data_IF_946296981798
#
_entry.id   IF_946296981798
#
_cell.length_a   1.000
_cell.length_b   1.000
_cell.length_c   1.000
_cell.angle_alpha   90.00
_cell.angle_beta   90.00
_cell.angle_gamma   90.00
#
_symmetry.space_group_name_H-M   'P 1'
#
loop_
_entity.id
_entity.type
_entity.pdbx_description
1 polymer ?
#
# COMPACT_ATOMS: atom_id res chain seq x y z
N UNK A 1 -19.98 25.90 1.38
CA UNK A 1 -19.69 25.52 2.13
C UNK A 1 -18.28 25.78 2.19
N UNK A 2 -17.40 26.12 3.20
CA UNK A 2 -16.06 26.35 3.16
C UNK A 2 -15.65 25.04 3.95
N UNK A 3 -14.79 24.31 3.40
CA UNK A 3 -13.53 22.89 3.89
C UNK A 3 -13.12 23.49 4.75
N UNK A 4 -13.67 23.73 5.98
CA UNK A 4 -12.25 24.67 7.21
C UNK A 4 -11.81 22.90 8.02
N UNK A 5 -10.77 23.01 7.28
CA UNK A 5 -9.83 22.19 8.27
C UNK A 5 -10.51 20.54 8.50
N UNK A 6 -10.45 19.80 7.77
CA UNK A 6 -10.71 18.31 7.70
C UNK A 6 -9.46 17.57 8.29
N UNK A 7 -9.44 16.94 9.60
CA UNK A 7 -8.70 16.14 10.28
C UNK A 7 -8.41 14.76 9.45
N UNK A 8 -8.95 14.54 8.47
CA UNK A 8 -9.03 13.04 7.79
C UNK A 8 -7.82 13.29 6.63
N UNK A 9 -7.36 14.54 6.44
CA UNK A 9 -6.87 14.87 5.53
C UNK A 9 -5.33 15.30 5.49
N UNK A 10 -5.49 15.53 6.84
CA UNK A 10 -3.63 16.12 7.24
C UNK A 10 -2.71 15.09 7.01
N UNK A 11 -2.18 15.21 5.62
CA UNK A 11 -1.04 14.84 5.12
C UNK A 11 0.15 15.60 5.68
N UNK A 12 0.49 15.35 6.98
CA UNK A 12 1.66 16.56 7.04
C UNK A 12 3.23 16.25 6.50
N UNK A 13 2.80 17.10 5.36
CA UNK A 13 4.09 16.87 4.47
C UNK A 13 4.42 18.42 4.75
N UNK A 14 5.44 18.90 5.47
CA UNK A 14 5.73 20.38 5.86
C UNK A 14 6.93 20.66 4.59
N UNK A 15 7.07 22.02 3.89
CA UNK A 15 8.03 21.80 2.77
C UNK A 15 9.46 21.78 4.10
N UNK A 16 9.81 21.41 5.11
CA UNK A 16 10.65 21.39 5.79
C UNK A 16 11.15 20.00 6.33
N UNK A 17 10.34 19.11 5.98
CA UNK A 17 10.41 17.50 6.24
C UNK A 17 11.63 17.19 4.89
N UNK A 18 12.07 16.70 5.83
CA UNK A 18 14.06 15.91 5.29
C UNK A 18 13.47 14.47 4.48
N UNK A 19 13.97 14.49 3.37
CA UNK A 19 13.68 12.80 2.92
C UNK A 19 13.95 11.87 3.50
N UNK A 20 14.83 11.62 4.77
CA UNK A 20 15.33 10.56 5.44
C UNK A 20 14.19 11.27 5.89
N UNK A 21 13.57 11.88 6.88
CA UNK A 21 12.35 12.08 7.54
C UNK A 21 11.06 11.11 7.33
N UNK A 22 11.07 11.19 6.15
CA UNK A 22 9.65 10.61 5.12
C UNK A 22 10.20 8.79 5.28
N UNK A 23 11.60 8.64 4.94
CA UNK A 23 12.08 7.22 4.57
C UNK A 23 12.14 6.72 6.27
N UNK A 24 12.43 7.52 7.37
CA UNK A 24 12.36 6.65 8.70
C UNK A 24 11.03 6.90 8.85
N UNK A 25 10.28 7.42 8.99
CA UNK A 25 8.93 7.17 9.41
C UNK A 25 8.13 6.32 8.68
N UNK A 26 8.77 5.71 7.41
CA UNK A 26 7.80 4.51 6.47
C UNK A 26 8.45 3.29 7.28
N UNK A 27 9.96 3.77 7.61
CA UNK A 27 10.48 1.96 8.46
C UNK A 27 9.86 1.68 9.65
N UNK A 28 9.47 3.00 10.58
CA UNK A 28 8.68 2.63 11.80
C UNK A 28 7.62 1.88 11.18
N UNK A 29 6.84 2.65 10.56
CA UNK A 29 5.72 1.98 9.95
C UNK A 29 5.68 0.25 9.52
N UNK A 30 6.87 0.25 8.83
CA UNK A 30 7.04 -1.10 8.26
C UNK A 30 7.50 -2.11 9.15
N UNK A 31 8.16 -1.63 10.54
CA UNK A 31 8.05 -2.42 11.12
C UNK A 31 6.79 -2.76 12.06
N UNK A 32 5.79 -1.91 12.22
CA UNK A 32 4.68 -1.91 13.20
C UNK A 32 3.77 -3.25 12.48
N UNK A 33 3.69 -3.28 11.05
CA UNK A 33 3.33 -4.11 9.98
C UNK A 33 3.75 -5.28 10.08
N UNK A 34 5.33 -5.63 10.38
CA UNK A 34 5.75 -6.85 10.62
C UNK A 34 5.43 -7.96 12.14
N UNK A 35 5.49 -6.85 12.88
CA UNK A 35 5.01 -7.57 14.28
C UNK A 35 3.73 -8.03 14.30
N UNK A 36 2.80 -7.60 13.55
CA UNK A 36 1.65 -9.06 13.26
C UNK A 36 1.32 -9.64 11.97
N UNK A 37 2.83 -9.95 11.37
CA UNK A 37 2.85 -10.56 10.54
C UNK A 37 2.75 -10.43 8.81
N UNK A 38 2.30 -9.21 9.25
CA UNK A 38 1.40 -8.20 8.32
C UNK A 38 -0.07 -8.35 7.42
N UNK A 39 -0.83 -8.77 9.07
CA UNK A 39 -1.91 -8.84 9.10
C UNK A 39 -2.73 -7.74 9.41
N UNK A 40 -3.71 -7.81 7.91
CA UNK A 40 -4.23 -6.48 7.94
C UNK A 40 -5.38 -6.24 8.51
N UNK A 41 -5.95 -5.33 9.96
CA UNK A 41 -7.06 -5.22 10.55
C UNK A 41 -7.67 -4.16 10.07
N UNK A 42 -7.01 -3.18 9.29
CA UNK A 42 -8.16 -2.44 8.84
C UNK A 42 -7.84 -2.30 7.31
N UNK A 43 -8.58 -2.61 6.41
CA UNK A 43 -8.33 -2.37 5.09
C UNK A 43 -7.81 -0.89 4.44
N UNK A 44 -8.55 0.03 5.12
CA UNK A 44 -8.31 1.61 4.42
C UNK A 44 -6.98 2.05 4.80
N UNK A 45 -6.60 1.58 6.78
CA UNK A 45 -5.00 2.09 6.04
C UNK A 45 -4.21 0.90 6.00
N UNK A 46 -4.66 -0.06 5.45
CA UNK A 46 -3.03 -0.66 4.54
C UNK A 46 -3.29 -0.13 2.98
N UNK A 47 -4.48 0.19 2.66
CA UNK A 47 -4.42 0.79 1.04
C UNK A 47 -3.75 2.35 1.37
N UNK A 48 -3.68 2.81 2.37
CA UNK A 48 -2.85 3.84 2.68
C UNK A 48 -1.30 3.52 2.56
N UNK A 49 -1.00 2.73 3.29
CA UNK A 49 0.30 2.25 3.69
C UNK A 49 0.63 1.59 1.89
N UNK A 50 0.20 0.59 1.23
CA UNK A 50 0.45 0.28 0.17
C UNK A 50 0.75 1.80 -1.26
N UNK A 51 0.14 2.61 -0.80
CA UNK A 51 0.51 4.15 -1.47
C UNK A 51 1.48 4.45 -0.94
N UNK A 52 1.93 4.99 0.32
CA UNK A 52 2.77 5.12 1.18
C UNK A 52 4.12 3.95 0.30
N UNK A 53 4.29 3.04 0.03
CA UNK A 53 5.39 2.41 0.14
C UNK A 53 5.65 2.70 -1.89
N UNK A 54 4.25 3.16 -2.33
CA UNK A 54 4.69 3.76 -3.75
C UNK A 54 5.65 4.70 -3.83
N UNK A 55 4.64 5.73 -3.16
CA UNK A 55 5.58 7.00 -2.83
C UNK A 55 6.76 6.94 -2.58
N UNK A 56 7.45 5.63 -1.53
CA UNK A 56 8.99 5.57 -0.85
C UNK A 56 9.38 4.81 -2.07
N UNK A 57 9.12 4.14 -2.69
CA UNK A 57 9.61 3.78 -3.86
C UNK A 57 9.99 4.50 -5.26
N UNK A 58 8.98 5.13 -5.20
CA UNK A 58 9.40 6.30 -6.39
C UNK A 58 10.67 7.59 -6.15
N UNK A 59 10.93 7.64 -4.86
CA UNK A 59 11.92 8.29 -4.28
C UNK A 59 13.15 7.87 -4.10
N UNK A 60 13.30 5.88 -4.12
CA UNK A 60 14.30 5.68 -3.75
C UNK A 60 14.66 5.01 -5.43
N UNK A 61 13.91 5.15 -6.22
CA UNK A 61 13.96 4.01 -7.53
C UNK A 61 15.74 4.21 -8.20
N UNK A 62 16.37 5.77 -8.14
CA UNK A 62 17.31 5.77 -8.86
C UNK A 62 18.81 4.80 -7.90
N UNK A 63 18.40 5.03 -6.85
CA UNK A 63 19.38 4.25 -5.37
C UNK A 63 18.84 2.78 -5.62
N UNK A 64 17.73 2.30 -5.68
CA UNK A 64 17.16 1.17 -5.68
C UNK A 64 18.19 0.51 -7.08
N UNK A 65 17.97 1.15 -8.38
CA UNK A 65 18.64 0.51 -9.56
C UNK A 65 19.94 0.36 -9.16
N UNK A 66 20.74 0.77 -8.54
CA UNK A 66 22.12 1.01 -8.11
C UNK A 66 22.61 -0.41 -7.03
N UNK A 67 21.68 -1.29 -6.55
CA UNK A 67 21.88 -2.42 -6.03
C UNK A 67 22.13 -3.06 -6.60
N UNK A 68 22.93 -4.70 -5.83
CA UNK A 68 22.71 -5.80 -6.39
C UNK A 68 21.65 -7.11 -5.70
N UNK A 69 20.57 -6.95 -6.32
CA UNK A 69 19.32 -7.85 -5.87
C UNK A 69 19.48 -8.93 -6.10
N UNK A 70 18.75 -9.84 -5.20
CA UNK A 70 18.29 -11.20 -5.36
C UNK A 70 17.22 -11.38 -6.47
N UNK A 71 16.37 -12.36 -6.80
CA UNK A 71 16.21 -12.74 -7.82
C UNK A 71 14.32 -12.17 -6.76
N UNK A 72 14.04 -12.99 -5.70
CA UNK A 72 12.94 -12.11 -4.95
C UNK A 72 12.93 -10.54 -4.89
N UNK A 73 14.13 -9.88 -4.56
CA UNK A 73 14.15 -8.54 -4.82
C UNK A 73 13.64 -7.76 -6.40
N UNK A 74 14.49 -8.16 -7.35
CA UNK A 74 14.33 -8.08 -8.72
C UNK A 74 12.24 -8.15 -9.02
N UNK A 75 11.69 -9.26 -8.50
CA UNK A 75 10.87 -9.27 -8.79
C UNK A 75 9.69 -8.52 -8.00
N UNK A 76 9.80 -7.92 -6.68
CA UNK A 76 9.30 -7.07 -6.18
C UNK A 76 9.81 -5.54 -6.37
N UNK A 77 10.92 -5.06 -7.05
CA UNK A 77 10.93 -4.02 -7.86
C UNK A 77 10.63 -3.76 -9.31
N UNK A 78 10.29 -4.83 -9.70
CA UNK A 78 9.30 -4.83 -11.35
C UNK A 78 8.13 -4.70 -10.97
N UNK A 79 7.47 -5.50 -10.14
CA UNK A 79 5.89 -5.43 -9.56
C UNK A 79 6.04 -4.20 -9.58
N UNK A 80 7.10 -3.25 -8.23
CA UNK A 80 6.41 -1.77 -7.93
C UNK A 80 6.69 -1.10 -9.13
N UNK A 81 7.43 -1.13 -10.21
CA UNK A 81 7.84 -0.55 -11.44
C UNK A 81 6.22 -0.30 -11.99
N UNK A 82 5.70 -0.87 -12.22
CA UNK A 82 3.86 -1.31 -13.02
C UNK A 82 3.13 -0.78 -11.84
N UNK A 83 3.26 -1.03 -11.01
CA UNK A 83 2.01 -0.28 -9.67
C UNK A 83 2.20 0.79 -9.62
N UNK A 84 3.33 1.71 -9.44
CA UNK A 84 3.33 2.77 -9.37
C UNK A 84 2.57 3.43 -10.65
N UNK A 85 2.57 2.87 -11.61
CA UNK A 85 1.61 3.83 -12.80
C UNK A 85 0.33 3.08 -13.27
N UNK A 86 -0.05 2.41 -12.01
CA UNK A 86 -1.32 1.47 -12.17
C UNK A 86 -1.37 0.41 -13.06
N UNK A 87 -0.27 -0.02 -13.45
CA UNK A 87 -0.19 -1.00 -14.41
C UNK A 87 -0.29 -2.30 -13.48
N UNK A 88 -0.57 -3.64 -13.92
CA UNK A 88 -0.77 -4.33 -13.09
C UNK A 88 0.27 -6.09 -13.55
N UNK A 89 0.74 -6.64 -13.17
CA UNK A 89 1.73 -7.55 -13.37
C UNK A 89 0.75 -9.06 -12.97
N UNK A 90 0.76 -9.94 -13.95
CA UNK A 90 0.24 -11.27 -14.15
C UNK A 90 1.64 -12.22 -13.28
N UNK A 91 0.79 -13.25 -12.66
CA UNK A 91 -0.31 -13.54 -11.80
C UNK A 91 -1.08 -12.81 -11.17
N UNK A 92 -2.34 -12.20 -10.84
CA UNK A 92 -3.42 -11.28 -10.70
C UNK A 92 -3.20 -11.87 -9.10
N UNK A 93 -3.46 -13.06 -8.56
CA UNK A 93 -4.07 -13.65 -8.26
C UNK A 93 -2.75 -13.87 -6.81
N UNK A 94 -1.55 -13.56 -7.49
CA UNK A 94 -0.31 -14.21 -6.79
C UNK A 94 -0.12 -12.28 -6.36
N UNK A 95 0.02 -11.34 -7.32
CA UNK A 95 1.00 -10.66 -6.77
C UNK A 95 0.13 -9.37 -6.12
N UNK A 96 -1.68 -9.75 -6.08
CA UNK A 96 -2.99 -8.36 -5.78
C UNK A 96 -3.44 -9.36 -4.86
N UNK A 97 -4.23 -8.55 -3.58
CA UNK A 97 -5.46 -8.44 -3.00
C UNK A 97 -6.31 -7.44 -3.57
N UNK A 98 -7.71 -7.70 -3.24
CA UNK A 98 -8.93 -6.74 -3.83
C UNK A 98 -9.13 -6.20 -2.85
N UNK A 99 -9.04 -4.74 -2.78
CA UNK A 99 -9.52 -3.93 -1.66
C UNK A 99 -11.33 -3.50 -2.83
N UNK A 100 -12.02 -3.17 -2.10
CA UNK A 100 -13.44 -2.74 -1.94
C UNK A 100 -13.61 -1.90 -0.82
N UNK A 101 -14.78 -1.30 -1.99
CA UNK A 101 -15.47 -0.07 -0.81
C UNK A 101 -17.20 -0.10 -1.08
N UNK A 102 -17.72 -0.03 -0.04
CA UNK A 102 -19.49 -0.48 0.05
C UNK A 102 -20.26 0.18 0.52
N UNK A 103 -21.15 1.22 0.28
CA UNK A 103 -21.54 1.64 0.67
C UNK A 103 -23.19 1.77 0.77
N UNK A 104 -24.03 1.90 2.16
CA UNK A 104 -25.55 1.26 2.12
C UNK A 104 -26.30 2.40 2.13
N UNK A 105 -27.71 2.22 2.28
CA UNK A 105 -28.62 3.34 1.80
C UNK A 105 -28.23 4.33 3.09
N UNK A 106 -27.91 4.57 3.98
CA UNK A 106 -27.90 5.31 4.89
C UNK A 106 -26.43 6.30 4.39
N UNK A 107 -25.27 5.68 3.85
CA UNK A 107 -24.39 6.48 3.40
C UNK A 107 -23.37 6.08 4.39
N UNK A 108 -23.45 5.23 5.02
CA UNK A 108 -22.19 4.55 5.87
C UNK A 108 -21.21 3.61 4.45
N UNK A 109 -20.16 3.88 4.87
CA UNK A 109 -19.38 3.07 4.21
C UNK A 109 -18.60 1.90 4.72
N UNK A 110 -17.99 0.90 4.36
CA UNK A 110 -17.06 -0.45 4.97
C UNK A 110 -16.31 -0.80 3.46
N UNK A 111 -15.00 -0.69 4.10
CA UNK A 111 -13.90 -1.60 3.36
C UNK A 111 -13.46 -2.51 3.87
N UNK A 112 -13.25 -3.28 2.66
CA UNK A 112 -12.89 -4.68 2.37
C UNK A 112 -11.01 -5.14 1.88
N UNK A 113 -10.71 -5.93 2.42
CA UNK A 113 -9.82 -6.73 1.61
C UNK A 113 -10.26 -8.44 1.52
N UNK A 114 -10.44 -8.97 -0.13
CA UNK A 114 -10.62 -10.36 -0.25
C UNK A 114 -9.64 -10.89 -1.03
N UNK A 115 -8.97 -12.03 -1.10
CA UNK A 115 -8.57 -12.59 -2.41
C UNK A 115 -9.14 -12.19 -3.32
N UNK A 116 -8.63 -12.34 -4.54
CA UNK A 116 -9.36 -12.28 -5.83
C UNK A 116 -9.78 -13.44 -5.95
N UNK A 117 -9.63 -14.81 -5.26
CA UNK A 117 -9.82 -16.09 -5.58
C UNK A 117 -11.55 -16.36 -4.87
N UNK A 118 -11.47 -15.55 -3.47
CA UNK A 118 -13.14 -15.32 -3.05
C UNK A 118 -13.93 -15.47 -3.54
N UNK A 119 -15.44 -15.68 -3.43
CA UNK A 119 -16.34 -15.38 -3.45
C UNK A 119 -16.49 -13.98 -2.51
N UNK A 120 -16.51 -12.78 -2.44
CA UNK A 120 -17.17 -12.19 -1.92
C UNK A 120 -18.81 -11.99 -1.90
N UNK A 121 -19.08 -12.65 -0.21
CA UNK A 121 -20.50 -12.62 0.01
C UNK A 121 -20.65 -11.23 0.87
N UNK A 122 -21.79 -10.05 0.47
CA UNK A 122 -22.08 -9.06 1.13
C UNK A 122 -23.90 -9.14 1.18
N UNK A 123 -24.44 -8.94 2.39
CA UNK A 123 -25.62 -8.87 2.36
C UNK A 123 -26.26 -7.93 1.58
N UNK A 124 -27.67 -8.09 2.00
CA UNK A 124 -28.54 -7.36 0.81
C UNK A 124 -28.43 -6.03 1.90
N UNK A 125 -28.63 -4.92 0.78
CA UNK A 125 -28.95 -3.94 0.94
C UNK A 125 -27.29 -2.90 0.97
N UNK A 126 -26.05 -3.31 0.79
CA UNK A 126 -24.95 -2.77 0.28
C UNK A 126 -24.96 -2.84 -1.12
N UNK A 127 -23.84 -1.44 -1.65
CA UNK A 127 -24.30 -1.94 -3.06
C UNK A 127 -21.81 -1.02 -2.72
N UNK A 128 -21.74 -1.73 -4.06
CA UNK A 128 -20.27 -1.76 -4.00
C UNK A 128 -20.10 -0.49 -5.17
N UNK A 129 -19.07 0.81 -4.61
CA UNK A 129 -19.03 2.13 -5.09
C UNK A 129 -17.42 1.74 -5.40
N UNK A 130 -16.37 1.19 -5.14
CA UNK A 130 -15.50 1.12 -5.11
C UNK A 130 -14.86 -0.34 -5.11
N UNK A 131 -13.85 -0.09 -6.25
CA UNK A 131 -12.67 -1.67 -6.34
C UNK A 131 -11.80 -1.50 -6.96
N UNK A 132 -10.01 -1.70 -6.42
CA UNK A 132 -9.31 -1.47 -6.68
C UNK A 132 -8.19 -2.54 -6.29
N UNK A 133 -7.17 -2.83 -6.94
CA UNK A 133 -6.01 -3.87 -6.84
C UNK A 133 -4.97 -3.06 -5.79
N UNK A 134 -4.67 -4.00 -4.66
CA UNK A 134 -3.67 -3.91 -4.03
C UNK A 134 -2.32 -4.49 -3.42
N UNK A 135 -0.99 -4.39 -3.71
CA UNK A 135 0.17 -4.94 -3.33
C UNK A 135 -0.44 -6.07 -2.07
N UNK A 136 0.18 -7.25 -2.61
CA UNK A 136 0.04 -8.01 -1.47
C UNK A 136 0.92 -7.66 -0.14
N UNK A 137 0.80 -8.14 1.04
CA UNK A 137 1.90 -8.09 2.36
C UNK A 137 2.74 -8.72 2.07
N UNK A 138 3.51 -9.91 1.74
CA UNK A 138 4.19 -10.68 1.20
C UNK A 138 5.45 -9.58 0.94
N UNK A 139 5.11 -9.05 -0.20
CA UNK A 139 6.29 -8.14 -1.06
C UNK A 139 6.28 -7.26 -0.21
N UNK A 140 5.86 -7.01 1.30
CA UNK A 140 6.23 -5.89 2.14
C UNK A 140 7.98 -6.53 2.98
N UNK A 141 8.12 -7.54 2.73
CA UNK A 141 9.40 -8.28 3.48
C UNK A 141 10.34 -7.80 2.62
N UNK A 142 10.46 -8.02 1.42
CA UNK A 142 10.99 -7.93 0.74
C UNK A 142 11.30 -6.32 -0.11
N UNK A 143 10.34 -5.22 0.19
CA UNK A 143 10.71 -4.02 -0.10
C UNK A 143 11.67 -3.22 1.54
N UNK A 144 11.15 -3.78 2.65
CA UNK A 144 11.88 -3.81 3.78
C UNK A 144 13.71 -4.03 4.03
N UNK A 145 13.82 -5.27 3.31
CA UNK A 145 15.19 -5.26 2.45
C UNK A 145 16.25 -4.42 1.71
N UNK A 146 15.32 -3.84 0.83
CA UNK A 146 15.63 -3.20 -0.53
C UNK A 146 15.72 -2.02 -0.07
N UNK A 147 15.03 -1.51 0.77
CA UNK A 147 15.08 -0.14 1.88
C UNK A 147 16.44 0.02 2.86
N UNK A 148 16.69 -1.28 3.81
CA UNK A 148 17.64 -1.48 4.61
C UNK A 148 19.26 -1.56 3.55
N UNK A 149 18.99 -1.83 2.42
CA UNK A 149 20.50 -1.88 2.24
C UNK A 149 20.67 -0.46 1.06
N UNK A 150 19.86 0.24 0.99
CA UNK A 150 20.02 2.17 0.92
C UNK A 150 20.34 2.35 1.57
N UNK A 151 20.10 2.38 3.04
CA UNK A 151 20.62 2.90 4.75
C UNK A 151 21.81 1.81 5.17
N UNK A 152 22.72 1.61 4.54
CA UNK A 152 24.11 1.08 4.72
C UNK A 152 24.91 1.61 4.25
#
# INVERSE_FOLDING_TARGET
MEFKNNPYFVDTFSKDSSIFSVIKKYEEKLLEFEKDSFKVVDPYNYVKFCLYSTLIFRILEKEISKLSLSEEEVKTVNLLKKYKYREFDTPYEENYIKFTVWKNETGTLVYQLSDLRDKMYIDEGWNRVYSYYVIRPEYFKQIKKIISKIAE
#
